data_IF_053041843979
#
_entry.id   IF_053041843979
#
_cell.length_a   1.000
_cell.length_b   1.000
_cell.length_c   1.000
_cell.angle_alpha   90.00
_cell.angle_beta   90.00
_cell.angle_gamma   90.00
#
_symmetry.space_group_name_H-M   'P 1'
#
loop_
_entity.id
_entity.type
_entity.pdbx_description
1 polymer ?
#
# COMPACT_ATOMS: atom_id res chain seq x y z
N UNK A 1 -1.16 10.89 15.34
CA UNK A 1 -0.50 10.08 14.35
C UNK A 1 -2.03 8.91 13.64
N UNK A 2 -1.36 9.05 12.27
CA UNK A 2 -2.85 8.52 11.43
C UNK A 2 -2.73 7.50 11.71
N UNK A 3 -3.90 6.47 11.24
CA UNK A 3 -3.64 5.21 10.87
C UNK A 3 -3.02 4.36 10.47
N UNK A 4 -2.87 4.95 8.94
CA UNK A 4 -1.88 4.51 8.61
C UNK A 4 -0.37 4.87 9.02
N UNK A 5 -0.12 5.39 9.74
CA UNK A 5 1.42 5.35 10.89
C UNK A 5 1.05 4.24 11.86
N UNK A 6 -0.05 4.18 12.04
CA UNK A 6 -0.26 3.21 13.15
C UNK A 6 -0.17 1.49 12.72
N UNK A 7 -0.53 1.35 11.47
CA UNK A 7 -0.67 0.28 11.30
C UNK A 7 0.78 -0.08 10.78
N UNK A 8 2.08 0.66 10.24
CA UNK A 8 3.47 0.34 10.72
C UNK A 8 3.94 -0.16 11.38
N UNK A 9 3.57 1.22 12.60
CA UNK A 9 4.32 1.11 13.96
C UNK A 9 4.01 -0.71 14.66
N UNK A 10 2.51 -1.08 14.45
CA UNK A 10 2.37 -2.37 15.10
C UNK A 10 3.18 -3.59 14.06
N UNK A 11 3.40 -3.47 13.09
CA UNK A 11 4.04 -4.48 11.97
C UNK A 11 5.57 -4.16 12.29
N UNK A 12 5.78 -3.14 12.72
CA UNK A 12 7.59 -2.71 13.45
C UNK A 12 8.06 -3.04 14.69
N UNK A 13 6.87 -2.99 15.56
CA UNK A 13 7.25 -3.65 17.22
C UNK A 13 6.67 -5.51 16.89
N UNK A 14 6.01 -6.04 15.88
CA UNK A 14 5.45 -7.59 15.83
C UNK A 14 7.19 -7.93 15.01
N UNK A 15 7.18 -7.37 13.97
CA UNK A 15 8.18 -8.17 12.85
C UNK A 15 9.81 -7.90 13.46
N UNK A 16 9.59 -6.43 13.73
CA UNK A 16 11.55 -5.96 13.88
C UNK A 16 11.91 -5.27 12.75
N UNK A 17 11.24 -5.42 11.44
CA UNK A 17 11.20 -4.97 10.31
C UNK A 17 10.30 -4.84 9.20
N UNK A 18 10.57 -3.85 8.18
CA UNK A 18 9.70 -3.83 6.61
C UNK A 18 10.33 -4.18 6.00
N UNK A 19 9.75 -5.17 4.85
CA UNK A 19 10.82 -6.07 3.66
C UNK A 19 10.35 -5.53 2.76
N UNK A 20 8.70 -5.54 2.50
CA UNK A 20 7.78 -5.28 1.39
C UNK A 20 6.18 -4.93 2.13
N UNK A 21 5.90 -3.92 0.78
CA UNK A 21 4.25 -3.55 1.18
C UNK A 21 3.84 -3.80 0.04
N UNK A 22 2.39 -4.40 0.49
CA UNK A 22 1.62 -4.28 -1.38
C UNK A 22 0.68 -3.71 -1.00
N UNK A 23 0.50 -2.69 -1.72
CA UNK A 23 -0.90 -2.39 -1.73
C UNK A 23 -2.01 -3.05 -2.71
N UNK A 24 -2.55 -3.65 -2.05
CA UNK A 24 -3.82 -4.40 -2.48
C UNK A 24 -4.87 -3.85 -2.46
N UNK A 25 -5.09 -2.87 -1.53
CA UNK A 25 -6.53 -2.12 -1.17
C UNK A 25 -7.22 -1.45 -2.34
N UNK A 26 -8.74 -2.00 -2.64
CA UNK A 26 -8.85 -1.11 -4.34
C UNK A 26 -10.33 -1.55 -4.13
N UNK A 27 -11.38 -0.75 -4.41
CA UNK A 27 -12.39 -0.87 -4.99
C UNK A 27 -13.02 -0.77 -6.45
N UNK A 28 -14.15 -1.61 -7.30
CA UNK A 28 -14.60 -1.04 -8.45
C UNK A 28 -15.65 -0.60 -8.41
N UNK A 29 -16.07 0.48 -9.27
CA UNK A 29 -17.29 0.99 -9.20
C UNK A 29 -17.91 0.45 -10.80
N UNK A 30 -18.96 -0.28 -11.00
CA UNK A 30 -19.44 -0.83 -11.82
C UNK A 30 -20.46 0.25 -12.76
N UNK A 31 -20.44 1.45 -13.14
CA UNK A 31 -21.45 2.02 -13.59
C UNK A 31 -21.18 2.63 -14.91
N UNK A 32 -22.07 3.19 -16.15
CA UNK A 32 -21.83 3.77 -17.22
C UNK A 32 -20.81 5.00 -16.99
N UNK A 33 -20.33 5.41 -17.98
CA UNK A 33 -19.32 6.40 -17.62
C UNK A 33 -20.12 7.64 -17.64
N UNK A 34 -21.42 7.83 -18.36
CA UNK A 34 -22.41 8.90 -18.31
C UNK A 34 -22.88 8.69 -16.76
N UNK A 35 -22.98 8.25 -15.77
CA UNK A 35 -23.66 7.64 -14.38
C UNK A 35 -22.64 8.22 -13.50
N UNK A 36 -21.31 7.88 -13.63
CA UNK A 36 -20.12 8.10 -12.62
C UNK A 36 -20.69 9.55 -11.81
N UNK A 37 -20.37 9.43 -10.77
CA UNK A 37 -21.18 10.81 -9.99
C UNK A 37 -19.46 11.33 -9.31
N UNK A 38 -19.31 12.41 -9.21
CA UNK A 38 -17.95 13.02 -8.34
C UNK A 38 -17.98 11.86 -6.96
N UNK A 39 -18.95 11.68 -6.43
CA UNK A 39 -18.42 11.00 -5.26
C UNK A 39 -17.94 9.50 -5.29
N UNK A 40 -18.43 9.17 -6.71
CA UNK A 40 -17.87 7.93 -7.16
C UNK A 40 -16.22 7.41 -7.25
N UNK A 41 -16.12 8.89 -8.10
CA UNK A 41 -14.65 9.04 -9.04
C UNK A 41 -13.81 9.54 -7.57
N UNK A 42 -14.49 10.18 -6.11
CA UNK A 42 -13.37 10.62 -5.00
C UNK A 42 -13.16 9.09 -4.65
N UNK A 43 -14.31 7.96 -4.28
CA UNK A 43 -14.13 7.21 -3.17
C UNK A 43 -12.78 5.88 -4.31
N UNK A 44 -13.18 6.23 -5.46
CA UNK A 44 -12.55 5.11 -6.30
C UNK A 44 -10.48 5.96 -6.06
N UNK A 45 -10.52 7.18 -6.11
CA UNK A 45 -9.50 7.60 -6.49
C UNK A 45 -8.67 7.62 -5.00
N UNK A 46 -9.97 7.78 -3.79
CA UNK A 46 -9.17 7.83 -2.16
C UNK A 46 -8.75 6.42 -2.27
N UNK A 47 -9.43 5.29 -2.33
CA UNK A 47 -9.04 3.60 -2.04
C UNK A 47 -7.74 3.69 -2.91
N UNK A 48 -8.23 3.12 -3.97
CA UNK A 48 -6.75 2.87 -5.12
C UNK A 48 -5.61 4.05 -5.53
N UNK A 49 -5.94 5.54 -5.60
CA UNK A 49 -4.63 5.92 -5.68
C UNK A 49 -4.17 7.15 -4.39
N UNK A 50 -5.27 7.46 -3.67
CA UNK A 50 -4.62 8.24 -2.80
C UNK A 50 -3.79 7.33 -1.09
N UNK A 51 -4.74 6.37 -1.51
CA UNK A 51 -3.95 4.69 -0.48
C UNK A 51 -3.06 4.65 -1.08
N UNK A 52 -2.89 3.78 -1.65
CA UNK A 52 -1.96 3.65 -2.03
C UNK A 52 -0.64 4.16 -2.28
N UNK A 53 -0.45 5.58 -2.76
CA UNK A 53 0.52 6.45 -2.68
C UNK A 53 1.23 7.08 -1.46
N UNK A 54 -0.07 7.04 -0.76
CA UNK A 54 0.62 7.32 0.99
C UNK A 54 1.65 6.70 1.68
N UNK A 55 0.94 4.87 1.24
CA UNK A 55 1.40 3.68 1.95
C UNK A 55 2.66 3.92 1.61
N UNK A 56 2.92 3.77 0.02
CA UNK A 56 4.06 3.13 -0.51
C UNK A 56 4.85 4.58 -0.23
N UNK A 57 4.47 6.12 0.18
CA UNK A 57 5.46 7.20 0.79
C UNK A 57 5.75 6.27 2.02
N UNK A 58 4.67 5.86 3.09
CA UNK A 58 5.23 5.85 4.47
C UNK A 58 6.11 4.70 4.51
N UNK A 59 6.01 3.60 3.66
CA UNK A 59 6.78 2.59 3.55
C UNK A 59 8.45 3.50 3.11
N UNK A 60 8.63 3.37 2.21
CA UNK A 60 9.81 4.31 1.76
C UNK A 60 10.45 5.01 3.08
N UNK A 61 9.66 6.09 3.82
CA UNK A 61 10.60 6.58 4.79
C UNK A 61 11.44 5.77 5.84
N UNK A 62 10.07 4.51 6.34
CA UNK A 62 10.29 3.20 7.20
C UNK A 62 11.90 2.91 6.63
N UNK A 63 11.61 2.01 5.39
CA UNK A 63 13.21 1.79 4.60
C UNK A 63 14.11 2.81 4.95
N UNK A 64 14.03 3.74 4.19
CA UNK A 64 15.27 4.76 4.89
C UNK A 64 15.75 4.85 6.28
N UNK A 65 14.71 5.60 7.03
CA UNK A 65 15.19 4.55 8.49
C UNK A 65 15.54 4.10 8.80
N UNK A 66 15.86 2.66 8.28
CA UNK A 66 15.94 1.26 9.22
C UNK A 66 17.45 1.35 8.06
N UNK A 67 17.56 1.98 6.79
CA UNK A 67 19.07 2.13 6.33
C UNK A 67 19.91 2.46 7.18
N UNK A 68 19.76 3.57 7.82
CA UNK A 68 20.36 4.59 8.97
C UNK A 68 20.42 4.03 10.14
N UNK A 69 19.86 2.79 10.77
CA UNK A 69 20.21 1.76 11.53
C UNK A 69 21.26 0.53 11.09
N UNK A 70 21.63 0.63 9.63
CA UNK A 70 22.85 -0.76 9.94
C UNK A 70 21.80 -2.09 9.37
N UNK A 71 21.06 -2.16 8.82
CA UNK A 71 20.43 -3.26 8.98
C UNK A 71 20.49 -3.58 7.26
N UNK A 72 20.90 -4.62 6.97
CA UNK A 72 21.90 -5.23 5.78
C UNK A 72 20.44 -5.08 4.57
N UNK A 73 20.88 -4.71 2.93
CA UNK A 73 19.76 -4.39 2.18
C UNK A 73 19.34 -5.28 1.51
N UNK A 74 19.36 -6.65 1.99
CA UNK A 74 18.86 -7.73 0.89
C UNK A 74 17.71 -8.29 0.39
N UNK A 75 16.23 -7.79 0.69
CA UNK A 75 15.58 -7.76 0.33
C UNK A 75 14.27 -6.39 0.34
N UNK A 76 14.71 -5.58 -0.35
CA UNK A 76 13.42 -4.54 -0.30
C UNK A 76 12.88 -4.44 -1.43
N UNK A 77 11.79 -4.72 -1.39
CA UNK A 77 10.73 -4.74 -2.61
C UNK A 77 9.02 -3.92 -2.60
N UNK A 78 9.11 -2.36 -2.39
CA UNK A 78 7.96 -1.93 -2.85
C UNK A 78 7.38 -2.23 -4.02
N UNK A 79 6.04 -3.14 -3.95
CA UNK A 79 5.44 -3.48 -4.97
C UNK A 79 4.26 -2.62 -5.27
N UNK A 80 4.09 -1.71 -6.18
CA UNK A 80 2.93 -1.02 -6.39
C UNK A 80 2.17 -1.65 -7.21
N UNK A 81 0.94 -1.58 -6.92
CA UNK A 81 -0.29 -2.20 -7.76
C UNK A 81 -1.17 -2.75 -7.84
N UNK A 82 -1.85 -3.90 -7.87
CA UNK A 82 -2.25 -5.71 -8.37
C UNK A 82 -3.51 -5.12 -9.22
N UNK A 83 -3.81 -3.94 -8.92
CA UNK A 83 -5.81 -4.07 -9.36
C UNK A 83 -5.95 -4.21 -10.88
N UNK A 84 -4.97 -4.51 -11.68
CA UNK A 84 -5.02 -4.35 -12.91
C UNK A 84 -5.08 -6.00 -13.63
N UNK A 85 -4.88 -6.86 -12.30
CA UNK A 85 -5.28 -8.62 -13.01
C UNK A 85 -7.11 -9.06 -11.85
N UNK A 86 -7.80 -9.19 -12.55
CA UNK A 86 -8.78 -9.53 -11.56
C UNK A 86 -8.48 -11.29 -11.75
N UNK A 87 -7.43 -11.35 -10.71
CA UNK A 87 -7.06 -13.01 -10.89
C UNK A 87 -6.45 -13.56 -9.38
N UNK A 88 -6.50 -14.28 -8.72
CA UNK A 88 -6.33 -14.66 -7.05
C UNK A 88 -4.63 -15.17 -7.74
N UNK A 89 -3.87 -14.55 -6.19
CA UNK A 89 -2.35 -14.52 -6.83
C UNK A 89 -1.90 -15.59 -4.99
N UNK A 90 -1.69 -16.90 -5.31
CA UNK A 90 -0.99 -17.27 -3.89
C UNK A 90 0.33 -16.63 -4.32
N UNK A 91 0.96 -16.29 -2.92
CA UNK A 91 2.50 -15.74 -2.66
C UNK A 91 3.23 -17.19 -2.42
N UNK A 92 3.56 -18.16 -2.72
CA UNK A 92 4.13 -18.78 -1.78
C UNK A 92 5.43 -18.32 -1.64
N UNK A 93 5.77 -18.27 0.19
CA UNK A 93 7.07 -17.70 0.30
C UNK A 93 7.67 -19.09 1.24
#
# INVERSE_FOLDING_TARGET
MSELEKLFQVTLVAFGKLDIVINNAGIIITKSIAEITEADFDMLFATNVKGSYFSSQEAVKQLILSFSRLVKPERIHAFANMNAFGGFFVLTM
#
